data_IF_837345397969
#
_entry.id   IF_837345397969
#
_cell.length_a   1.000
_cell.length_b   1.000
_cell.length_c   1.000
_cell.angle_alpha   90.00
_cell.angle_beta   90.00
_cell.angle_gamma   90.00
#
_symmetry.space_group_name_H-M   'P 1'
#
loop_
_entity.id
_entity.type
_entity.pdbx_description
1 polymer ?
#
# COMPACT_ATOMS: atom_id res chain seq x y z
N UNK A 1 -23.36 -34.47 2.92
CA UNK A 1 -22.22 -34.38 2.17
C UNK A 1 -21.83 -32.94 1.87
N UNK A 2 -22.41 -32.24 1.00
CA UNK A 2 -22.23 -31.10 0.86
C UNK A 2 -22.49 -29.67 1.93
N UNK A 3 -23.20 -29.80 2.67
CA UNK A 3 -23.45 -29.11 3.66
C UNK A 3 -22.57 -29.19 4.95
N UNK A 4 -21.83 -30.64 5.24
CA UNK A 4 -20.86 -30.85 6.10
C UNK A 4 -19.63 -29.74 5.87
N UNK A 5 -18.93 -29.36 4.66
CA UNK A 5 -17.92 -28.58 4.06
C UNK A 5 -18.04 -27.52 4.40
N UNK A 6 -19.38 -26.83 4.43
CA UNK A 6 -19.56 -24.96 4.56
C UNK A 6 -19.46 -24.72 6.37
N UNK A 7 -19.59 -25.78 6.93
CA UNK A 7 -19.89 -25.99 8.18
C UNK A 7 -18.27 -25.30 8.97
N UNK A 8 -17.35 -25.96 8.14
CA UNK A 8 -16.04 -26.14 9.00
C UNK A 8 -15.07 -24.53 8.31
N UNK A 9 -15.85 -23.51 7.80
CA UNK A 9 -15.23 -22.06 8.02
C UNK A 9 -15.81 -21.52 8.30
N UNK A 10 -16.54 -21.64 9.28
CA UNK A 10 -17.30 -20.86 10.44
C UNK A 10 -16.85 -21.34 11.72
N UNK A 11 -16.05 -22.52 11.97
CA UNK A 11 -15.60 -23.26 13.57
C UNK A 11 -14.26 -21.78 13.72
N UNK A 12 -14.29 -21.65 15.12
CA UNK A 12 -13.28 -20.40 15.78
C UNK A 12 -12.52 -22.34 16.16
N UNK A 13 -11.46 -22.41 15.32
CA UNK A 13 -10.64 -23.75 15.75
C UNK A 13 -9.76 -23.33 17.01
N UNK A 14 -9.91 -24.47 17.74
CA UNK A 14 -8.76 -24.68 18.78
C UNK A 14 -7.79 -25.57 18.58
N UNK A 15 -6.41 -24.99 19.15
CA UNK A 15 -4.97 -25.84 18.53
C UNK A 15 -5.16 -26.90 19.67
N UNK A 16 -5.66 -27.84 19.67
CA UNK A 16 -5.60 -28.86 19.71
C UNK A 16 -5.19 -29.97 19.03
N UNK A 17 -4.02 -30.40 18.50
CA UNK A 17 -3.44 -31.66 17.93
C UNK A 17 -3.26 -32.58 18.91
N UNK A 18 -4.21 -33.58 19.23
CA UNK A 18 -4.26 -34.69 20.62
C UNK A 18 -2.45 -35.50 19.76
N UNK A 19 -1.91 -35.42 21.09
CA UNK A 19 -0.49 -36.42 20.66
C UNK A 19 -1.04 -37.71 21.06
N UNK A 20 -1.02 -38.49 20.18
CA UNK A 20 -1.33 -39.61 20.24
C UNK A 20 0.04 -40.54 19.85
N UNK A 21 0.56 -40.79 21.08
CA UNK A 21 1.51 -41.97 21.50
C UNK A 21 1.31 -43.28 20.43
N UNK A 22 1.62 -44.06 19.76
CA UNK A 22 1.97 -44.97 18.66
C UNK A 22 3.31 -45.66 19.20
N UNK A 23 3.45 -46.60 19.94
CA UNK A 23 4.30 -47.53 20.06
C UNK A 23 4.86 -48.04 18.92
N UNK A 24 6.29 -48.13 18.66
CA UNK A 24 7.20 -48.47 17.31
C UNK A 24 6.45 -50.57 17.40
N UNK A 25 6.49 -50.22 15.83
CA UNK A 25 7.01 -51.67 15.71
C UNK A 25 7.53 -51.39 13.70
N UNK A 26 8.23 -52.73 13.94
CA UNK A 26 9.12 -52.50 12.48
C UNK A 26 8.06 -53.40 11.77
N UNK A 27 8.79 -52.80 10.56
CA UNK A 27 8.50 -53.99 9.54
C UNK A 27 8.56 -53.27 8.13
N UNK A 28 9.41 -54.22 7.00
CA UNK A 28 10.13 -53.98 5.72
C UNK A 28 9.12 -53.26 4.27
N UNK A 29 9.78 -52.68 3.59
CA UNK A 29 9.48 -52.81 2.25
C UNK A 29 10.48 -51.84 0.84
N UNK A 30 11.16 -52.58 0.67
CA UNK A 30 11.52 -51.91 -0.70
C UNK A 30 10.67 -51.56 -1.80
N UNK A 31 11.82 -50.37 -2.93
CA UNK A 31 11.40 -50.38 -4.20
C UNK A 31 10.68 -48.79 -4.49
N UNK A 32 11.30 -47.82 -5.06
CA UNK A 32 11.75 -47.65 -6.38
C UNK A 32 11.58 -46.16 -6.89
N UNK A 33 12.63 -46.13 -7.99
CA UNK A 33 13.42 -45.10 -8.65
C UNK A 33 12.41 -44.37 -9.25
N UNK A 34 11.98 -43.06 -9.35
CA UNK A 34 11.22 -42.53 -10.49
C UNK A 34 11.27 -41.10 -10.31
N UNK A 35 12.64 -40.77 -11.47
CA UNK A 35 12.32 -39.41 -12.00
C UNK A 35 11.46 -38.51 -12.42
N UNK A 36 11.65 -37.20 -12.41
CA UNK A 36 10.59 -36.52 -13.28
C UNK A 36 10.96 -34.71 -12.64
N UNK A 37 11.56 -33.96 -13.70
CA UNK A 37 11.88 -32.82 -13.17
C UNK A 37 10.67 -32.02 -13.44
N UNK A 38 10.92 -30.84 -12.25
CA UNK A 38 10.48 -29.24 -13.20
C UNK A 38 11.61 -28.35 -12.04
N UNK A 39 11.88 -27.28 -13.00
CA UNK A 39 13.03 -26.23 -12.63
C UNK A 39 12.00 -25.07 -12.00
N UNK A 40 13.15 -24.91 -10.54
CA UNK A 40 12.73 -24.23 -9.76
C UNK A 40 14.53 -22.93 -10.35
N UNK A 41 13.52 -22.00 -10.27
CA UNK A 41 14.34 -20.45 -10.69
C UNK A 41 14.73 -20.01 -9.25
N UNK A 42 15.79 -20.41 -8.94
CA UNK A 42 16.76 -20.00 -8.16
C UNK A 42 16.67 -18.22 -8.30
N UNK A 43 16.28 -17.46 -7.17
CA UNK A 43 16.42 -15.89 -6.88
C UNK A 43 17.64 -15.99 -6.17
N UNK A 44 19.23 -15.87 -6.19
CA UNK A 44 20.08 -15.72 -5.34
C UNK A 44 19.77 -13.96 -4.44
N UNK A 45 20.14 -14.07 -3.70
CA UNK A 45 20.08 -12.73 -2.80
C UNK A 45 21.80 -12.58 -2.33
N UNK A 46 21.75 -11.28 -4.18
CA UNK A 46 23.72 -10.53 -3.65
C UNK A 46 23.45 -9.20 -3.10
N UNK A 47 22.86 -8.86 -1.83
CA UNK A 47 23.31 -7.57 -1.03
C UNK A 47 25.08 -7.54 -0.82
N UNK A 48 26.23 -6.91 -1.25
CA UNK A 48 27.04 -6.29 -1.71
C UNK A 48 27.66 -5.88 -0.09
N UNK A 49 27.68 -5.97 0.74
CA UNK A 49 28.51 -5.59 1.34
C UNK A 49 29.88 -5.21 2.09
N UNK A 50 30.71 -3.66 1.94
CA UNK A 50 32.01 -3.78 1.75
C UNK A 50 33.26 -4.44 2.05
N UNK A 51 34.28 -4.94 1.52
CA UNK A 51 35.21 -5.77 1.70
C UNK A 51 36.51 -4.06 2.29
N UNK A 52 37.03 -4.34 3.57
CA UNK A 52 38.32 -3.62 4.13
C UNK A 52 39.49 -4.87 5.02
N UNK A 53 40.17 -5.56 3.88
CA UNK A 53 41.59 -5.74 4.87
C UNK A 53 41.60 -6.45 6.22
N UNK A 54 42.42 -7.35 5.89
CA UNK A 54 42.75 -8.14 6.58
C UNK A 54 43.85 -7.92 7.84
N UNK A 55 43.91 -8.53 8.91
CA UNK A 55 45.52 -8.88 9.62
C UNK A 55 45.02 -9.91 10.77
N UNK A 56 46.32 -10.84 10.66
CA UNK A 56 45.99 -11.52 11.55
C UNK A 56 46.59 -11.67 13.12
N UNK A 57 45.99 -12.14 14.41
CA UNK A 57 46.71 -12.81 15.11
C UNK A 57 46.37 -13.91 16.29
N UNK A 58 47.14 -14.69 16.48
CA UNK A 58 46.92 -16.12 17.35
C UNK A 58 47.26 -15.36 18.84
N UNK A 59 46.18 -15.45 19.67
CA UNK A 59 46.54 -15.74 20.94
C UNK A 59 45.65 -16.81 21.61
N UNK A 60 46.09 -18.01 22.28
CA UNK A 60 45.25 -18.76 23.18
C UNK A 60 44.52 -17.87 24.51
N UNK A 61 43.45 -17.82 24.55
CA UNK A 61 42.97 -17.96 26.67
C UNK A 61 41.78 -18.51 26.45
N UNK A 62 41.90 -19.73 26.58
CA UNK A 62 40.41 -20.41 28.11
C UNK A 62 40.12 -19.28 28.94
N UNK A 63 38.75 -18.70 28.65
CA UNK A 63 38.40 -18.23 29.73
C UNK A 63 36.71 -19.26 29.32
N UNK A 64 36.45 -20.28 30.44
CA UNK A 64 35.15 -20.88 30.21
C UNK A 64 34.29 -19.63 31.03
N UNK A 65 32.99 -18.80 29.93
CA UNK A 65 32.15 -18.27 30.62
C UNK A 65 30.95 -18.80 30.62
N UNK A 66 31.14 -19.83 31.88
CA UNK A 66 29.96 -21.04 32.48
C UNK A 66 28.83 -19.60 32.62
N UNK A 67 27.82 -19.79 31.65
CA UNK A 67 26.10 -20.27 32.47
C UNK A 67 25.89 -18.27 33.69
N UNK A 68 25.79 -17.47 33.13
CA UNK A 68 24.82 -16.46 33.71
C UNK A 68 23.06 -16.73 33.44
N UNK A 69 23.04 -18.31 33.68
CA UNK A 69 20.98 -18.37 33.59
C UNK A 69 20.95 -18.50 35.01
N UNK A 70 20.37 -17.02 34.88
CA UNK A 70 19.21 -16.55 36.11
C UNK A 70 18.18 -17.81 36.53
N UNK A 71 18.99 -19.17 37.65
CA UNK A 71 18.26 -19.84 38.20
C UNK A 71 16.62 -19.00 39.01
N UNK A 72 15.61 -18.56 37.98
CA UNK A 72 14.00 -18.54 38.47
C UNK A 72 13.81 -20.16 39.26
N UNK A 73 13.09 -20.13 40.18
CA UNK A 73 13.43 -21.27 41.23
C UNK A 73 11.92 -22.00 40.87
N UNK A 74 12.03 -23.01 40.43
CA UNK A 74 11.46 -24.22 39.63
C UNK A 74 10.06 -24.20 40.84
N UNK A 75 9.83 -23.65 41.90
CA UNK A 75 8.95 -23.38 43.01
C UNK A 75 8.22 -21.87 42.78
N UNK A 76 8.91 -21.19 41.94
CA UNK A 76 8.23 -19.75 41.29
C UNK A 76 7.55 -20.15 40.04
N UNK A 77 8.32 -20.72 39.62
CA UNK A 77 7.73 -21.04 38.13
C UNK A 77 6.28 -22.05 37.80
N UNK A 78 6.22 -23.07 38.61
CA UNK A 78 4.77 -23.73 39.19
C UNK A 78 3.96 -23.07 39.64
N UNK A 79 3.92 -22.25 40.18
CA UNK A 79 3.53 -20.70 41.08
C UNK A 79 2.67 -19.84 40.21
N UNK A 80 3.84 -19.24 39.11
CA UNK A 80 3.27 -18.01 38.04
C UNK A 80 2.74 -19.31 36.96
N UNK A 81 2.48 -20.18 36.78
CA UNK A 81 1.55 -21.62 35.81
C UNK A 81 0.45 -21.67 36.70
N UNK A 82 0.23 -21.98 37.53
CA UNK A 82 -0.81 -22.20 38.06
C UNK A 82 -1.47 -21.30 38.59
N UNK A 83 -1.19 -20.14 38.69
CA UNK A 83 -1.80 -18.68 38.74
C UNK A 83 -2.80 -18.32 36.89
N UNK A 84 -1.86 -18.60 36.08
CA UNK A 84 -2.12 -18.67 34.58
C UNK A 84 -3.34 -19.63 34.17
N UNK A 85 -2.93 -20.85 34.92
CA UNK A 85 -3.87 -22.11 34.93
C UNK A 85 -5.59 -21.83 35.10
N UNK A 86 -5.64 -20.65 36.06
CA UNK A 86 -6.92 -20.59 36.95
C UNK A 86 -7.65 -19.25 35.65
N UNK A 87 -6.83 -18.77 34.56
CA UNK A 87 -7.36 -18.16 33.77
C UNK A 87 -8.53 -18.70 33.29
N UNK A 88 -9.52 -18.02 33.32
CA UNK A 88 -10.64 -18.53 32.41
C UNK A 88 -10.72 -19.15 30.84
N UNK A 89 -11.09 -20.46 30.77
CA UNK A 89 -10.98 -20.78 29.04
C UNK A 89 -8.96 -20.74 28.79
N UNK A 90 -8.23 -20.44 29.65
CA UNK A 90 -6.73 -20.98 29.36
C UNK A 90 -6.42 -21.55 28.14
N UNK A 91 -7.05 -22.87 28.51
CA UNK A 91 -7.05 -24.10 27.62
C UNK A 91 -7.01 -23.95 26.12
N UNK A 92 -7.88 -22.79 25.67
CA UNK A 92 -8.16 -22.41 24.39
C UNK A 92 -6.69 -21.60 23.93
N UNK A 93 -5.88 -20.91 25.07
CA UNK A 93 -5.15 -19.96 24.63
C UNK A 93 -4.14 -20.44 24.15
N UNK A 94 -3.43 -19.93 23.33
CA UNK A 94 -1.85 -20.16 22.17
C UNK A 94 -0.56 -20.40 22.79
N UNK A 95 -0.90 -19.67 23.87
CA UNK A 95 0.70 -20.33 24.76
C UNK A 95 0.66 -21.53 26.11
N UNK A 96 -0.71 -22.24 25.93
CA UNK A 96 -1.40 -22.94 26.98
C UNK A 96 -0.22 -24.13 26.76
N UNK A 97 -0.27 -24.78 25.71
CA UNK A 97 0.76 -26.02 25.34
C UNK A 97 2.20 -25.70 25.80
N UNK A 98 2.75 -24.17 25.37
CA UNK A 98 4.33 -24.03 25.94
C UNK A 98 3.96 -23.88 27.47
N UNK A 99 3.05 -22.98 28.53
CA UNK A 99 3.03 -23.43 29.87
C UNK A 99 2.96 -24.49 30.50
N UNK A 100 1.54 -25.18 29.91
CA UNK A 100 2.14 -26.54 30.66
C UNK A 100 3.35 -27.50 30.31
N UNK A 101 3.77 -27.01 29.34
CA UNK A 101 5.21 -27.62 29.20
C UNK A 101 6.32 -27.55 29.96
N UNK A 102 6.34 -25.65 30.09
CA UNK A 102 6.91 -25.16 31.61
C UNK A 102 6.80 -25.71 32.97
N UNK A 103 5.67 -26.36 33.21
CA UNK A 103 5.27 -26.23 34.51
C UNK A 103 5.71 -27.58 34.40
N UNK A 104 5.37 -28.76 33.59
CA UNK A 104 5.92 -30.16 33.58
C UNK A 104 7.68 -30.05 33.80
N UNK A 105 8.24 -29.27 33.39
CA UNK A 105 9.91 -28.71 33.33
C UNK A 105 10.07 -28.89 33.98
N UNK A 106 9.80 -28.07 35.12
CA UNK A 106 9.85 -27.28 36.73
C UNK A 106 8.98 -28.63 37.62
N UNK A 107 9.12 -30.39 37.17
CA UNK A 107 8.64 -31.24 38.12
C UNK A 107 7.39 -31.08 38.94
N UNK A 108 6.38 -29.77 38.04
CA UNK A 108 5.22 -29.68 38.87
C UNK A 108 4.18 -30.89 38.18
N UNK A 109 3.46 -31.10 39.41
CA UNK A 109 2.37 -32.34 39.34
C UNK A 109 1.20 -32.54 38.29
N UNK A 110 1.31 -33.30 37.56
CA UNK A 110 0.39 -33.09 36.17
C UNK A 110 -1.33 -32.71 37.06
N UNK A 111 -1.19 -33.45 37.57
CA UNK A 111 -2.88 -33.44 38.82
C UNK A 111 -3.39 -32.49 39.04
N UNK A 112 -2.51 -30.98 39.24
CA UNK A 112 -2.51 -29.73 39.74
C UNK A 112 -3.45 -29.35 38.25
N UNK A 113 -2.42 -29.00 37.19
CA UNK A 113 -2.31 -28.46 36.02
C UNK A 113 -4.24 -28.46 35.01
N UNK A 114 -3.99 -30.42 35.30
CA UNK A 114 -5.17 -31.08 34.74
C UNK A 114 -6.86 -30.16 35.37
N UNK A 115 -6.60 -30.29 36.97
CA UNK A 115 -7.49 -29.94 37.84
C UNK A 115 -7.92 -28.68 37.36
N UNK A 116 -7.00 -27.53 37.50
CA UNK A 116 -7.51 -26.05 37.11
C UNK A 116 -7.83 -25.79 35.63
N UNK A 117 -7.40 -26.46 35.22
CA UNK A 117 -7.97 -26.18 33.46
C UNK A 117 -9.17 -26.65 33.64
N UNK A 118 -8.84 -27.82 33.56
CA UNK A 118 -10.42 -28.58 33.51
C UNK A 118 -11.96 -27.55 34.35
N UNK A 119 -11.52 -27.26 35.77
CA UNK A 119 -12.28 -26.46 36.56
C UNK A 119 -12.37 -25.11 35.78
N UNK A 120 -11.83 -24.64 35.05
CA UNK A 120 -11.98 -23.24 34.49
C UNK A 120 -12.44 -23.02 33.27
N UNK A 121 -12.31 -24.48 32.54
CA UNK A 121 -13.21 -24.28 31.09
C UNK A 121 -14.45 -24.27 31.01
N UNK A 122 -15.34 -23.08 30.48
CA UNK A 122 -16.24 -22.45 30.63
C UNK A 122 -16.74 -22.99 29.23
N UNK A 123 -15.69 -23.16 28.00
CA UNK A 123 -16.50 -23.11 26.57
C UNK A 123 -17.18 -22.22 25.97
N UNK A 124 -16.68 -20.83 26.21
CA UNK A 124 -17.61 -19.67 25.39
C UNK A 124 -17.22 -19.60 24.05
N UNK A 125 -15.99 -20.30 23.61
CA UNK A 125 -16.18 -20.68 22.31
C UNK A 125 -17.02 -21.40 21.63
N UNK A 126 -17.29 -22.71 22.22
CA UNK A 126 -18.15 -23.40 21.67
C UNK A 126 -19.37 -22.99 21.89
N UNK A 127 -19.94 -22.21 22.88
CA UNK A 127 -21.13 -21.89 22.98
C UNK A 127 -21.59 -21.05 22.05
N UNK A 128 -20.19 -19.94 21.27
CA UNK A 128 -20.63 -19.31 19.98
C UNK A 128 -21.03 -19.83 18.93
N UNK A 129 -20.16 -20.89 18.89
CA UNK A 129 -20.33 -21.75 17.39
C UNK A 129 -21.84 -22.10 17.60
N UNK A 130 -22.19 -22.83 18.53
CA UNK A 130 -23.74 -23.24 18.95
C UNK A 130 -24.81 -22.27 18.52
N UNK A 131 -24.25 -20.70 19.34
CA UNK A 131 -25.36 -19.83 18.71
C UNK A 131 -25.51 -19.41 17.03
N UNK A 132 -24.18 -19.81 16.57
CA UNK A 132 -24.06 -19.60 15.04
C UNK A 132 -25.06 -20.42 14.34
N UNK A 133 -24.62 -21.83 15.34
CA UNK A 133 -25.93 -22.74 14.56
C UNK A 133 -26.87 -22.63 14.42
N UNK A 134 -27.63 -21.99 16.01
CA UNK A 134 -28.91 -22.07 16.51
C UNK A 134 -29.44 -20.97 15.51
N UNK A 135 -28.71 -20.06 14.62
CA UNK A 135 -29.07 -18.39 13.86
C UNK A 135 -29.51 -19.42 12.76
N UNK A 136 -28.17 -19.83 12.07
CA UNK A 136 -28.74 -21.09 11.08
C UNK A 136 -30.22 -21.73 11.15
N UNK A 137 -30.61 -22.10 12.09
CA UNK A 137 -31.76 -23.11 12.21
C UNK A 137 -32.88 -22.13 12.41
N UNK A 138 -32.75 -20.76 12.58
CA UNK A 138 -33.91 -19.73 13.17
C UNK A 138 -34.09 -19.12 11.48
N UNK A 139 -33.10 -19.78 10.84
CA UNK A 139 -33.45 -18.91 9.08
C UNK A 139 -32.73 -17.91 8.89
N UNK A 140 -31.36 -17.43 9.45
CA UNK A 140 -29.89 -17.27 9.00
C UNK A 140 -29.57 -17.96 7.88
N UNK A 141 -28.68 -17.53 6.82
CA UNK A 141 -28.00 -17.49 6.01
C UNK A 141 -26.96 -17.90 6.17
N UNK A 142 -25.92 -19.14 6.14
CA UNK A 142 -24.57 -19.09 6.53
C UNK A 142 -23.74 -18.17 5.96
N UNK A 143 -23.87 -17.57 5.41
CA UNK A 143 -23.47 -16.13 4.33
C UNK A 143 -23.64 -15.06 5.47
N UNK A 144 -24.50 -15.19 5.85
CA UNK A 144 -25.18 -13.43 6.99
C UNK A 144 -24.67 -13.93 8.57
N UNK A 145 -24.47 -15.11 8.71
CA UNK A 145 -23.69 -15.74 10.04
C UNK A 145 -22.25 -15.32 10.00
N UNK A 146 -21.69 -16.09 9.17
CA UNK A 146 -20.50 -15.90 8.89
C UNK A 146 -19.80 -14.46 8.61
N UNK A 147 -20.34 -13.83 8.08
CA UNK A 147 -20.44 -11.90 7.95
C UNK A 147 -20.28 -11.32 9.49
N UNK A 148 -21.14 -11.71 10.52
CA UNK A 148 -21.65 -11.49 11.72
C UNK A 148 -20.27 -11.73 12.57
N UNK A 149 -19.98 -12.59 12.26
CA UNK A 149 -18.52 -13.26 13.22
C UNK A 149 -17.71 -12.53 12.56
N UNK A 150 -17.23 -12.42 11.42
CA UNK A 150 -16.14 -11.74 10.50
C UNK A 150 -16.11 -10.53 11.20
N UNK A 151 -16.80 -9.72 10.62
CA UNK A 151 -17.08 -8.37 10.98
C UNK A 151 -16.99 -8.34 12.55
N UNK A 152 -17.44 -8.99 13.39
CA UNK A 152 -17.45 -8.68 14.82
C UNK A 152 -15.85 -9.13 15.40
N UNK A 153 -14.88 -9.92 14.60
CA UNK A 153 -13.64 -10.45 14.74
C UNK A 153 -12.69 -9.30 14.54
N UNK A 154 -12.94 -8.83 12.99
CA UNK A 154 -12.23 -7.34 12.43
C UNK A 154 -12.10 -6.42 13.44
N UNK A 155 -13.56 -5.79 14.16
CA UNK A 155 -13.75 -4.85 15.26
C UNK A 155 -13.15 -5.28 15.98
N UNK A 156 -12.68 -6.36 16.64
CA UNK A 156 -11.77 -6.56 17.93
C UNK A 156 -10.39 -6.48 17.45
N UNK A 157 -9.92 -7.38 16.39
CA UNK A 157 -9.16 -6.88 15.78
C UNK A 157 -8.52 -5.67 16.35
N UNK A 158 -9.21 -4.84 15.01
CA UNK A 158 -8.72 -3.01 15.06
C UNK A 158 -8.31 -2.41 16.36
N UNK A 159 -9.78 -2.78 17.72
CA UNK A 159 -9.37 -1.79 18.82
C UNK A 159 -8.20 -2.78 19.82
N UNK A 160 -7.86 -3.72 19.49
CA UNK A 160 -6.99 -4.56 20.57
C UNK A 160 -5.72 -4.59 19.83
N UNK A 161 -5.09 -4.29 18.22
CA UNK A 161 -4.15 -4.54 17.40
C UNK A 161 -2.87 -3.46 18.15
N UNK A 162 -1.85 -4.30 18.54
CA UNK A 162 -0.58 -3.75 19.23
C UNK A 162 0.61 -3.68 18.08
N UNK A 163 0.80 -2.80 17.77
CA UNK A 163 2.23 -2.50 16.82
C UNK A 163 2.91 -3.48 17.01
N UNK A 164 3.57 -3.00 18.41
CA UNK A 164 4.95 -3.88 18.93
C UNK A 164 5.25 -5.23 18.94
N UNK A 165 4.00 -5.48 19.47
CA UNK A 165 3.66 -7.09 19.07
C UNK A 165 3.84 -7.90 17.82
N UNK A 166 2.83 -7.22 17.49
CA UNK A 166 2.70 -7.56 16.00
C UNK A 166 4.12 -7.44 14.95
N UNK A 167 5.40 -6.46 15.22
CA UNK A 167 6.56 -7.04 14.95
C UNK A 167 7.51 -7.40 15.44
N UNK A 168 7.29 -7.64 17.07
CA UNK A 168 8.09 -8.91 17.28
C UNK A 168 7.64 -10.27 17.05
N UNK A 169 6.33 -10.45 16.84
CA UNK A 169 6.12 -11.64 15.79
C UNK A 169 6.85 -11.99 14.59
N UNK A 170 6.70 -10.89 13.71
CA UNK A 170 6.97 -10.92 12.25
C UNK A 170 8.91 -11.46 12.30
N UNK A 171 9.65 -10.68 13.07
CA UNK A 171 11.03 -10.67 13.46
C UNK A 171 11.73 -11.68 13.97
N UNK A 172 10.44 -11.93 15.24
CA UNK A 172 11.34 -12.91 15.71
C UNK A 172 11.49 -14.90 14.87
N UNK A 173 10.58 -14.54 14.31
CA UNK A 173 10.33 -16.10 13.31
C UNK A 173 11.18 -15.91 12.01
N UNK A 174 12.00 -14.90 11.72
CA UNK A 174 12.87 -14.70 10.72
C UNK A 174 12.55 -14.97 9.07
N UNK A 175 10.79 -15.70 9.24
CA UNK A 175 9.82 -15.80 7.85
C UNK A 175 8.49 -14.65 8.48
N UNK A 176 7.97 -14.69 7.76
CA UNK A 176 6.27 -14.09 7.51
C UNK A 176 5.47 -15.03 7.72
N UNK A 177 4.82 -14.66 8.61
CA UNK A 177 3.93 -15.91 9.09
C UNK A 177 2.93 -16.24 8.24
N UNK A 178 2.38 -17.33 7.52
CA UNK A 178 2.16 -18.12 6.82
C UNK A 178 0.69 -17.52 6.83
N UNK A 179 -0.02 -17.90 8.13
CA UNK A 179 -1.32 -17.47 7.77
C UNK A 179 -1.67 -15.76 7.73
N UNK A 180 -0.78 -14.95 7.26
CA UNK A 180 -1.41 -13.68 6.34
C UNK A 180 -1.71 -14.03 4.99
N UNK A 181 -0.81 -14.96 4.48
CA UNK A 181 -1.11 -15.26 2.78
C UNK A 181 -2.65 -15.71 2.66
N UNK A 182 -3.15 -16.81 3.61
CA UNK A 182 -4.33 -17.22 3.90
C UNK A 182 -5.09 -15.63 4.05
N UNK A 183 -4.89 -15.26 5.34
CA UNK A 183 -5.04 -14.23 5.32
C UNK A 183 -5.71 -12.76 4.03
N UNK A 184 -4.67 -12.77 3.41
CA UNK A 184 -4.97 -11.45 2.10
C UNK A 184 -6.13 -12.28 1.40
N UNK A 185 -6.25 -13.53 1.11
CA UNK A 185 -6.89 -14.22 -0.04
C UNK A 185 -8.76 -13.43 0.40
N UNK A 186 -8.92 -13.11 1.23
CA UNK A 186 -10.36 -12.57 1.50
C UNK A 186 -10.62 -11.40 1.88
N UNK A 187 -11.56 -10.54 0.99
CA UNK A 187 -11.89 -9.30 0.78
C UNK A 187 -12.31 -8.32 2.06
N UNK A 188 -12.59 -9.22 3.02
CA UNK A 188 -12.95 -8.34 4.45
C UNK A 188 -11.37 -7.86 5.29
N UNK A 189 -10.62 -9.02 5.62
CA UNK A 189 -9.21 -8.92 5.54
C UNK A 189 -8.33 -8.21 5.38
N UNK A 190 -8.78 -8.03 3.94
CA UNK A 190 -7.33 -6.94 3.25
C UNK A 190 -7.79 -5.26 3.55
N UNK A 191 -9.57 -5.40 3.46
CA UNK A 191 -9.69 -3.95 4.01
C UNK A 191 -8.92 -3.99 5.37
N UNK A 192 -9.45 -4.66 6.62
CA UNK A 192 -8.68 -4.70 7.80
C UNK A 192 -7.07 -4.19 7.75
N UNK A 193 -6.53 -5.15 6.68
CA UNK A 193 -5.20 -4.26 6.48
C UNK A 193 -4.66 -2.78 6.44
N UNK A 194 -5.48 -2.81 5.17
CA UNK A 194 -5.50 -1.27 5.42
C UNK A 194 -6.02 -0.27 6.27
N UNK A 195 -7.07 -0.72 6.76
CA UNK A 195 -7.35 0.36 8.17
C UNK A 195 -6.32 0.10 9.56
N UNK A 196 -5.52 -0.87 9.80
CA UNK A 196 -4.75 -1.15 10.29
C UNK A 196 -3.45 -0.31 9.69
N UNK A 197 -3.16 -0.16 8.76
CA UNK A 197 -1.51 0.14 8.17
C UNK A 197 -2.23 2.10 8.40
N UNK A 198 -3.43 2.88 8.06
CA UNK A 198 -3.52 3.80 8.16
C UNK A 198 -3.56 4.41 9.76
N UNK A 199 -3.17 3.54 10.34
CA UNK A 199 -3.70 3.72 11.92
C UNK A 199 -1.60 3.09 12.51
N UNK A 200 -1.55 2.47 12.16
CA UNK A 200 0.25 2.27 12.28
C UNK A 200 1.10 2.35 11.07
N UNK A 201 1.45 3.41 10.46
CA UNK A 201 2.10 3.13 9.30
C UNK A 201 3.62 2.98 9.61
N UNK A 202 4.01 2.96 10.57
CA UNK A 202 5.35 2.40 10.91
C UNK A 202 5.46 0.88 11.20
N UNK A 203 4.84 0.68 11.68
CA UNK A 203 4.44 -0.85 11.41
C UNK A 203 4.64 -2.06 10.69
N UNK A 204 6.24 -2.72 10.89
CA UNK A 204 6.87 -3.48 10.18
C UNK A 204 5.97 -4.75 9.44
N UNK A 205 5.38 -5.68 10.39
CA UNK A 205 4.71 -6.79 9.52
C UNK A 205 3.41 -5.48 8.74
N UNK A 206 2.45 -5.02 9.35
CA UNK A 206 1.60 -4.07 8.33
C UNK A 206 2.23 -3.76 7.14
N UNK A 207 3.21 -2.68 6.79
CA UNK A 207 4.02 -2.48 5.39
C UNK A 207 4.23 -3.74 4.47
N UNK A 208 5.11 -5.13 5.24
CA UNK A 208 5.17 -5.95 4.86
C UNK A 208 3.97 -6.54 4.34
N UNK A 209 2.92 -6.69 5.02
CA UNK A 209 1.19 -7.33 4.48
C UNK A 209 0.49 -6.18 3.28
N UNK A 210 1.10 -5.62 3.24
CA UNK A 210 0.55 -4.05 2.36
C UNK A 210 1.10 -4.29 0.90
N UNK A 211 2.48 -4.50 0.72
CA UNK A 211 3.60 -5.93 0.02
C UNK A 211 2.73 -6.61 -0.80
N UNK A 212 2.65 -7.86 0.33
CA UNK A 212 2.54 -8.74 -0.42
C UNK A 212 0.29 -8.68 -0.88
N UNK A 213 -0.25 -7.91 -0.47
CA UNK A 213 -1.35 -7.23 -1.03
C UNK A 213 -1.03 -7.23 -2.55
N UNK A 214 -0.29 -6.34 -2.73
CA UNK A 214 0.09 -5.50 -3.90
C UNK A 214 0.82 -6.54 -4.90
N UNK A 215 1.15 -7.68 -4.57
CA UNK A 215 2.25 -8.28 -5.06
C UNK A 215 0.68 -9.26 -5.83
N UNK A 216 -0.20 -10.05 -4.87
CA UNK A 216 -0.79 -10.81 -5.50
C UNK A 216 -2.10 -9.72 -6.68
N UNK A 217 -1.81 -8.72 -6.65
CA UNK A 217 -2.47 -7.59 -7.92
C UNK A 217 -4.18 -7.19 -7.28
N UNK A 218 -4.19 -7.38 -5.42
CA UNK A 218 -5.21 -6.54 -5.38
C UNK A 218 -5.25 -4.74 -4.65
N UNK A 219 -4.26 -4.35 -5.45
CA UNK A 219 -4.10 -3.05 -5.09
C UNK A 219 -5.22 -2.10 -5.59
N UNK A 220 -6.36 -2.50 -6.61
CA UNK A 220 -7.52 -1.54 -6.82
C UNK A 220 -8.28 -1.21 -5.85
N UNK A 221 -8.35 -2.36 -4.88
CA UNK A 221 -9.23 -2.46 -3.77
C UNK A 221 -8.86 -0.71 -2.75
N UNK A 222 -7.44 -0.82 -2.72
CA UNK A 222 -6.89 0.44 -1.57
C UNK A 222 -7.36 1.81 -2.00
N UNK A 223 -8.53 2.14 -2.65
CA UNK A 223 -8.51 2.98 -3.60
C UNK A 223 -9.05 4.35 -2.27
N UNK A 224 -9.56 4.24 -1.35
CA UNK A 224 -9.40 5.26 -0.48
C UNK A 224 -9.00 5.42 1.13
N UNK A 225 -7.77 4.54 1.02
CA UNK A 225 -6.91 4.31 2.34
C UNK A 225 -5.39 4.25 1.61
N UNK A 226 -4.50 5.70 2.56
CA UNK A 226 -3.81 6.72 1.69
C UNK A 226 -2.78 6.04 2.73
N UNK A 227 -2.14 5.83 3.38
CA UNK A 227 -1.04 4.92 4.19
C UNK A 227 -0.59 4.45 3.22
N UNK A 228 -0.64 3.64 2.54
CA UNK A 228 -0.56 2.42 1.85
C UNK A 228 0.32 3.19 0.61
N UNK A 229 -0.24 4.27 -0.04
CA UNK A 229 0.60 4.89 -0.85
C UNK A 229 1.96 5.57 -0.52
N UNK A 230 2.43 5.48 0.54
CA UNK A 230 3.59 6.46 1.13
C UNK A 230 4.65 4.93 0.44
N UNK A 231 4.31 4.01 0.38
CA UNK A 231 5.49 3.04 -0.30
C UNK A 231 5.12 2.83 -1.54
N UNK A 232 6.44 3.54 -1.84
CA UNK A 232 6.49 3.53 -3.93
C UNK A 232 6.76 2.58 -4.40
N UNK A 233 6.84 1.39 -4.23
CA UNK A 233 6.62 0.27 -5.19
C UNK A 233 5.25 -0.20 -5.15
N UNK A 234 4.22 0.33 -4.00
CA UNK A 234 2.69 -0.13 -4.20
C UNK A 234 2.06 0.79 -4.84
N UNK A 235 2.18 1.93 -4.45
CA UNK A 235 1.96 3.25 -5.70
C UNK A 235 2.09 2.72 -7.16
N UNK A 236 3.29 2.44 -7.18
CA UNK A 236 3.50 2.56 -8.66
C UNK A 236 3.08 1.65 -9.43
N UNK A 237 2.85 0.13 -9.03
CA UNK A 237 2.01 -1.14 -9.18
C UNK A 237 0.93 -0.44 -9.17
N UNK A 238 0.28 0.07 -8.37
CA UNK A 238 -1.28 0.67 -8.36
C UNK A 238 -1.23 1.55 -9.73
N UNK A 239 -0.26 2.62 -10.09
CA UNK A 239 0.09 3.31 -11.17
C UNK A 239 -0.21 2.80 -12.56
N UNK A 240 0.67 1.69 -12.66
CA UNK A 240 0.82 0.43 -13.61
C UNK A 240 -0.52 0.18 -14.09
N UNK A 241 -0.76 -0.71 -13.39
CA UNK A 241 -2.33 -1.71 -13.21
C UNK A 241 -3.77 -0.27 -13.72
N UNK A 242 -3.49 0.69 -13.25
CA UNK A 242 -4.51 2.03 -13.54
C UNK A 242 -4.23 2.10 -14.92
N UNK A 243 -2.84 1.96 -15.53
CA UNK A 243 -2.60 2.88 -16.84
C UNK A 243 -3.08 2.33 -17.88
N UNK A 244 -2.70 0.63 -17.57
CA UNK A 244 -2.32 -0.19 -18.56
C UNK A 244 -3.99 -0.71 -18.51
N UNK A 245 -4.71 -0.95 -17.61
CA UNK A 245 -6.02 -0.70 -17.57
C UNK A 245 -7.31 -0.31 -18.29
N UNK A 246 -6.30 1.56 -18.40
CA UNK A 246 -7.29 2.54 -18.63
C UNK A 246 -6.83 2.10 -20.40
N UNK A 247 -5.69 1.83 -20.98
CA UNK A 247 -5.24 1.62 -21.75
C UNK A 247 -5.94 0.22 -22.79
N UNK A 248 -6.31 -0.39 -22.15
CA UNK A 248 -6.37 -1.56 -22.67
C UNK A 248 -8.17 -1.70 -23.18
N UNK A 249 -8.71 -0.64 -22.10
CA UNK A 249 -10.33 -0.36 -21.96
C UNK A 249 -10.71 0.43 -21.64
N UNK A 250 -10.26 1.45 -22.87
CA UNK A 250 -10.34 2.74 -22.86
C UNK A 250 -12.01 3.57 -22.31
N UNK A 251 -12.10 3.84 -21.28
CA UNK A 251 -13.21 4.70 -20.63
C UNK A 251 -13.12 6.26 -21.45
N UNK A 252 -14.20 6.63 -21.52
CA UNK A 252 -14.41 8.00 -21.25
C UNK A 252 -13.81 9.09 -19.92
N UNK A 253 -14.16 8.04 -19.16
CA UNK A 253 -14.10 8.63 -17.64
C UNK A 253 -12.83 8.07 -16.84
N UNK A 254 -12.36 8.87 -16.27
CA UNK A 254 -11.32 8.60 -14.87
C UNK A 254 -12.17 8.19 -13.47
N UNK A 255 -12.18 7.41 -13.31
CA UNK A 255 -12.61 7.21 -11.95
C UNK A 255 -12.04 8.00 -10.44
N UNK A 256 -13.62 8.67 -9.91
CA UNK A 256 -13.01 9.81 -8.79
C UNK A 256 -12.14 9.21 -7.93
N UNK A 257 -12.56 7.74 -7.41
CA UNK A 257 -11.45 7.20 -6.20
C UNK A 257 -9.78 6.94 -6.83
N UNK A 258 -9.47 6.78 -7.73
CA UNK A 258 -8.19 6.61 -8.75
C UNK A 258 -7.87 8.84 -8.73
N UNK A 259 -8.33 9.81 -8.49
CA UNK A 259 -7.97 11.01 -9.07
C UNK A 259 -7.71 11.01 -7.01
N UNK A 260 -8.55 10.94 -6.51
CA UNK A 260 -8.50 10.73 -4.84
C UNK A 260 -6.85 10.10 -4.32
N UNK A 261 -6.97 9.24 -4.79
CA UNK A 261 -5.63 8.46 -4.66
C UNK A 261 -4.35 8.53 -5.23
N UNK A 262 -4.53 9.43 -6.52
CA UNK A 262 -3.21 10.01 -6.87
C UNK A 262 -3.00 11.68 -6.14
N UNK A 263 -3.94 11.99 -5.45
CA UNK A 263 -3.96 13.51 -5.05
C UNK A 263 -4.13 13.65 -3.71
N UNK A 264 -3.87 12.32 -3.03
CA UNK A 264 -3.82 12.12 -1.47
C UNK A 264 -2.82 13.07 -0.79
N UNK A 265 -1.60 12.62 -1.45
CA UNK A 265 -0.17 13.70 -1.39
C UNK A 265 0.15 14.45 -2.54
N UNK A 266 1.02 15.27 -1.95
CA UNK A 266 1.66 16.40 -2.91
C UNK A 266 2.06 15.46 -3.87
N UNK A 267 3.43 14.64 -3.38
CA UNK A 267 4.36 13.67 -3.65
C UNK A 267 3.94 12.55 -4.46
N UNK A 268 2.63 11.86 -4.04
CA UNK A 268 2.11 11.09 -5.16
C UNK A 268 1.37 11.12 -6.13
N UNK A 269 0.88 12.75 -6.00
CA UNK A 269 0.32 13.40 -7.30
C UNK A 269 2.04 13.69 -8.29
N UNK A 270 2.65 14.56 -7.97
CA UNK A 270 4.22 14.57 -8.38
C UNK A 270 4.72 13.62 -9.36
N UNK A 271 5.14 12.57 -8.37
CA UNK A 271 5.33 10.94 -8.99
C UNK A 271 4.43 10.49 -9.75
N UNK A 272 3.12 10.57 -10.13
CA UNK A 272 1.95 10.40 -10.81
C UNK A 272 2.32 10.85 -12.04
N UNK A 273 2.65 12.20 -12.31
CA UNK A 273 2.68 13.21 -12.84
C UNK A 273 4.41 13.06 -13.74
N UNK A 274 4.91 12.96 -12.83
CA UNK A 274 5.98 12.20 -13.72
C UNK A 274 6.19 11.13 -14.38
N UNK A 275 5.29 10.33 -14.08
CA UNK A 275 5.63 8.64 -14.22
C UNK A 275 5.02 9.01 -15.83
N UNK A 276 3.64 9.90 -15.86
CA UNK A 276 2.78 9.85 -17.01
C UNK A 276 3.84 10.88 -18.39
N UNK A 277 4.21 11.61 -17.54
CA UNK A 277 5.31 12.32 -18.24
C UNK A 277 6.46 11.54 -19.24
N UNK A 278 7.59 10.57 -18.48
CA UNK A 278 8.04 9.71 -19.06
C UNK A 278 7.77 8.77 -19.86
N UNK A 279 6.52 8.10 -19.86
CA UNK A 279 6.18 7.19 -20.50
C UNK A 279 5.49 7.77 -21.76
N UNK A 280 4.68 9.12 -21.62
CA UNK A 280 4.20 10.11 -23.10
C UNK A 280 5.68 10.11 -24.10
N UNK A 281 6.99 10.45 -23.24
CA UNK A 281 7.82 10.78 -23.84
C UNK A 281 8.39 9.62 -24.65
N UNK A 282 8.59 8.61 -23.82
CA UNK A 282 8.90 6.97 -24.39
C UNK A 282 7.70 7.08 -25.79
N UNK A 283 6.57 6.89 -25.66
CA UNK A 283 5.93 7.00 -26.40
C UNK A 283 6.02 7.73 -27.82
N UNK A 284 6.90 8.71 -27.69
CA UNK A 284 6.66 9.91 -28.45
C UNK A 284 8.22 9.37 -29.34
N UNK A 285 9.03 9.05 -28.55
CA UNK A 285 10.23 8.41 -29.16
C UNK A 285 9.91 6.88 -29.83
N UNK A 286 9.53 6.32 -30.00
CA UNK A 286 8.58 5.49 -30.64
C UNK A 286 7.43 5.68 -32.06
N UNK A 287 7.42 6.89 -31.52
CA UNK A 287 6.58 7.37 -33.24
C UNK A 287 4.51 7.01 -32.63
N UNK A 288 4.33 6.75 -31.22
CA UNK A 288 3.24 6.19 -30.93
C UNK A 288 2.45 7.40 -30.17
N UNK A 289 1.14 7.11 -30.77
CA UNK A 289 0.56 8.34 -29.45
C UNK A 289 0.25 8.61 -28.39
N UNK A 290 1.26 9.55 -27.75
CA UNK A 290 0.78 9.97 -26.38
C UNK A 290 -0.34 10.76 -25.89
N UNK A 291 -0.96 10.87 -26.83
CA UNK A 291 -2.62 11.83 -26.39
C UNK A 291 -3.29 11.70 -25.18
N UNK A 292 -3.35 10.29 -24.86
CA UNK A 292 -4.28 9.38 -24.09
C UNK A 292 -3.42 9.98 -22.70
N UNK A 293 -2.38 9.76 -22.74
CA UNK A 293 -1.44 9.96 -21.33
C UNK A 293 -1.41 11.39 -21.08
N UNK A 294 -1.65 12.36 -21.92
CA UNK A 294 -1.14 14.11 -21.72
C UNK A 294 -2.57 14.03 -21.82
N UNK A 295 -3.96 14.15 -22.15
CA UNK A 295 -4.93 14.13 -21.83
C UNK A 295 -5.17 13.73 -20.49
N UNK A 296 -4.74 12.50 -20.08
CA UNK A 296 -4.96 11.96 -18.33
C UNK A 296 -4.34 12.75 -17.71
N UNK A 297 -2.67 13.01 -17.66
CA UNK A 297 -2.50 13.97 -16.99
C UNK A 297 -3.02 15.29 -16.94
N UNK A 298 -3.57 15.74 -17.90
CA UNK A 298 -4.48 17.46 -17.87
C UNK A 298 -6.07 16.89 -16.83
N UNK A 299 -6.34 15.85 -16.83
CA UNK A 299 -7.62 15.92 -16.56
C UNK A 299 -7.30 15.49 -14.95
N UNK A 300 -5.98 15.05 -14.50
CA UNK A 300 -5.49 15.06 -13.14
C UNK A 300 -5.42 16.26 -12.71
N UNK A 301 -4.74 16.89 -13.61
CA UNK A 301 -4.80 18.45 -12.76
C UNK A 301 -6.27 18.92 -12.27
N UNK A 302 -6.89 18.93 -13.56
CA UNK A 302 -8.13 19.62 -13.61
C UNK A 302 -8.96 19.12 -12.16
N UNK A 303 -9.12 18.17 -12.28
CA UNK A 303 -9.78 17.58 -10.99
C UNK A 303 -9.50 17.50 -9.43
N UNK A 304 -8.04 17.68 -9.79
CA UNK A 304 -7.11 18.11 -7.96
C UNK A 304 -7.06 19.53 -7.67
N UNK A 305 -7.61 20.97 -8.92
CA UNK A 305 -7.54 21.86 -8.87
C UNK A 305 -9.16 22.35 -8.51
N UNK A 306 -10.07 21.30 -9.19
CA UNK A 306 -11.26 21.42 -8.35
C UNK A 306 -11.52 20.96 -7.42
N UNK A 307 -10.49 19.79 -6.68
CA UNK A 307 -10.20 19.85 -5.02
C UNK A 307 -10.25 20.64 -4.05
N UNK A 308 -9.47 21.68 -4.67
CA UNK A 308 -8.69 22.72 -3.78
C UNK A 308 -7.31 22.71 -3.92
N UNK A 309 -6.57 21.41 -4.29
CA UNK A 309 -5.29 21.53 -4.04
C UNK A 309 -4.40 22.58 -5.00
N UNK A 310 -3.35 23.62 -4.47
CA UNK A 310 -2.81 24.26 -5.40
C UNK A 310 -1.48 23.29 -5.54
N UNK A 311 -1.44 22.77 -6.74
CA UNK A 311 -0.94 22.31 -7.88
C UNK A 311 -0.38 22.82 -9.13
N UNK A 312 -0.64 23.93 -9.06
CA UNK A 312 0.05 24.66 -10.12
C UNK A 312 1.56 24.84 -10.35
N UNK A 313 2.45 25.11 -9.50
CA UNK A 313 3.70 25.34 -9.04
C UNK A 313 4.33 24.10 -9.85
N UNK A 314 3.63 22.72 -9.53
CA UNK A 314 4.30 21.62 -9.98
C UNK A 314 4.13 21.55 -11.30
N UNK A 315 2.69 22.06 -11.79
CA UNK A 315 2.29 21.56 -13.08
C UNK A 315 2.87 22.55 -14.19
N UNK A 316 3.35 23.68 -13.75
CA UNK A 316 4.46 24.72 -14.67
C UNK A 316 5.55 24.64 -14.22
N UNK A 317 6.21 24.29 -13.64
CA UNK A 317 7.48 23.44 -13.66
C UNK A 317 7.80 22.18 -14.59
N UNK A 318 6.93 21.01 -14.13
CA UNK A 318 6.38 20.11 -15.09
C UNK A 318 7.03 19.90 -16.21
N UNK A 319 5.69 21.12 -17.13
CA UNK A 319 6.14 22.08 -18.49
C UNK A 319 7.32 22.05 -19.16
N UNK A 320 8.11 22.50 -17.72
CA UNK A 320 9.33 23.20 -17.80
C UNK A 320 9.43 25.06 -17.72
N UNK A 321 8.44 25.48 -17.36
CA UNK A 321 7.74 26.73 -18.15
C UNK A 321 8.82 27.84 -16.97
N UNK A 322 9.98 26.93 -15.80
CA UNK A 322 11.16 27.39 -14.98
C UNK A 322 12.23 28.26 -15.89
N UNK A 323 12.13 27.55 -17.57
CA UNK A 323 13.17 28.51 -18.10
C UNK A 323 12.82 29.77 -18.24
N UNK A 324 11.34 30.62 -18.36
CA UNK A 324 10.76 31.49 -18.48
C UNK A 324 10.09 32.20 -17.60
N UNK A 325 10.96 32.92 -16.60
CA UNK A 325 10.27 33.27 -15.11
C UNK A 325 9.29 34.26 -15.10
N UNK A 326 9.15 35.08 -16.19
CA UNK A 326 8.44 36.25 -16.38
C UNK A 326 6.86 35.30 -16.76
N UNK A 327 7.07 34.53 -17.38
CA UNK A 327 5.95 33.71 -18.25
C UNK A 327 5.58 32.43 -17.03
N UNK A 328 6.41 31.97 -16.26
CA UNK A 328 6.42 31.54 -15.15
C UNK A 328 4.96 32.04 -13.83
N UNK A 329 5.80 32.97 -13.74
CA UNK A 329 5.25 33.89 -12.43
C UNK A 329 3.64 34.62 -12.67
N UNK A 330 3.46 34.90 -14.55
CA UNK A 330 2.42 35.21 -14.82
C UNK A 330 1.53 34.59 -15.04
N UNK A 331 1.93 33.44 -15.76
CA UNK A 331 0.81 31.81 -15.69
C UNK A 331 0.44 31.18 -14.44
N UNK A 332 1.06 31.34 -12.88
CA UNK A 332 0.87 30.74 -11.98
C UNK A 332 -0.06 32.28 -11.16
N UNK A 333 0.35 33.54 -10.87
CA UNK A 333 -0.70 34.36 -10.68
C UNK A 333 -1.71 33.97 -11.58
N UNK A 334 -2.60 34.01 -12.64
CA UNK A 334 -3.45 33.93 -13.47
C UNK A 334 -4.41 32.53 -12.98
N UNK A 335 -3.53 31.43 -12.93
CA UNK A 335 -4.05 30.10 -12.88
C UNK A 335 -3.91 30.01 -11.11
N UNK A 336 -3.89 30.35 -10.44
CA UNK A 336 -3.79 30.11 -8.81
C UNK A 336 -5.25 31.28 -8.41
N UNK A 337 -5.09 31.79 -8.62
CA UNK A 337 -6.29 33.32 -8.37
C UNK A 337 -7.38 33.12 -9.22
N UNK A 338 -7.51 32.16 -9.91
CA UNK A 338 -8.38 31.85 -11.39
C UNK A 338 -9.16 33.09 -11.39
N UNK A 339 -8.13 34.19 -11.98
CA UNK A 339 -8.61 35.37 -12.44
C UNK A 339 -7.80 35.83 -13.61
N UNK A 340 -8.47 36.32 -14.16
CA UNK A 340 -7.57 36.86 -15.54
C UNK A 340 -7.53 39.02 -14.82
N UNK A 341 -5.89 39.35 -14.98
CA UNK A 341 -5.53 40.52 -14.85
C UNK A 341 -4.88 41.26 -15.45
N UNK A 342 -5.17 42.64 -16.28
CA UNK A 342 -4.24 42.99 -17.21
C UNK A 342 -2.98 42.93 -17.12
N UNK A 343 -1.85 43.08 -16.01
CA UNK A 343 -0.97 43.15 -15.81
C UNK A 343 0.37 41.88 -16.79
N UNK A 344 -1.11 40.89 -16.08
CA UNK A 344 0.09 39.25 -16.53
C UNK A 344 -0.46 39.07 -17.79
N UNK A 345 -1.02 39.39 -18.48
CA UNK A 345 -1.66 39.48 -19.77
C UNK A 345 -0.93 40.23 -20.44
N UNK A 346 -0.24 41.31 -20.14
CA UNK A 346 0.45 42.43 -21.05
C UNK A 346 1.97 41.53 -21.13
N UNK A 347 2.31 40.92 -19.60
CA UNK A 347 3.75 40.28 -19.74
C UNK A 347 3.31 39.29 -20.97
N UNK A 348 2.11 38.30 -20.84
CA UNK A 348 2.52 36.92 -21.86
C UNK A 348 2.34 37.56 -23.28
N UNK A 349 1.17 38.47 -23.42
CA UNK A 349 1.53 39.10 -24.96
C UNK A 349 2.90 39.09 -25.37
N UNK A 350 3.35 40.25 -24.42
CA UNK A 350 4.71 40.44 -24.85
C UNK A 350 6.01 39.49 -24.78
N UNK A 351 5.97 38.63 -24.20
CA UNK A 351 6.22 37.19 -24.33
C UNK A 351 6.46 36.41 -25.64
N UNK A 352 4.84 36.32 -26.14
CA UNK A 352 4.68 35.37 -27.23
C UNK A 352 4.64 36.67 -28.56
N UNK A 353 4.94 37.61 -28.38
CA UNK A 353 4.76 38.83 -29.47
C UNK A 353 6.61 38.88 -29.86
N UNK A 354 7.31 38.13 -29.67
CA UNK A 354 8.74 38.16 -29.87
C UNK A 354 9.23 37.42 -30.81
N UNK A 355 10.06 37.46 -31.80
CA UNK A 355 10.70 35.76 -32.94
C UNK A 355 11.00 35.20 -32.38
N UNK A 356 11.63 34.67 -30.64
CA UNK A 356 11.76 33.78 -30.03
C UNK A 356 10.77 33.65 -29.29
N UNK A 357 9.42 33.24 -29.26
CA UNK A 357 8.41 33.06 -28.01
C UNK A 357 8.92 32.07 -27.58
N UNK A 358 8.42 31.55 -26.20
CA UNK A 358 8.36 30.80 -25.04
C UNK A 358 7.65 29.52 -25.79
N UNK A 359 7.69 28.46 -25.27
CA UNK A 359 6.78 26.91 -25.83
C UNK A 359 4.87 27.75 -25.99
N UNK A 360 4.51 27.04 -27.31
CA UNK A 360 3.11 27.49 -27.09
C UNK A 360 2.33 26.21 -26.08
N UNK A 361 2.83 25.34 -25.74
CA UNK A 361 2.31 24.30 -24.30
C UNK A 361 2.32 24.73 -23.48
N UNK A 362 2.84 26.09 -22.81
CA UNK A 362 2.55 26.87 -21.67
C UNK A 362 1.24 27.64 -21.74
N UNK A 363 0.70 28.37 -23.12
CA UNK A 363 -0.27 28.66 -22.99
C UNK A 363 -1.94 27.67 -23.37
N UNK A 364 -1.38 26.86 -23.50
CA UNK A 364 -2.60 25.33 -23.55
C UNK A 364 -2.55 24.91 -22.29
N UNK A 365 -2.64 25.38 -21.08
CA UNK A 365 -3.09 24.59 -20.29
C UNK A 365 -4.69 24.75 -19.79
N UNK A 366 -5.37 23.83 -19.63
CA UNK A 366 -6.99 23.86 -19.71
C UNK A 366 -7.72 24.93 -19.17
N UNK A 367 -7.03 25.11 -17.83
CA UNK A 367 -7.71 25.93 -16.82
C UNK A 367 -7.32 28.00 -17.34
N UNK A 368 -6.11 27.87 -17.87
CA UNK A 368 -5.46 28.84 -18.87
C UNK A 368 -6.46 29.59 -19.63
N UNK A 369 -6.76 28.67 -20.56
CA UNK A 369 -7.86 28.69 -21.54
C UNK A 369 -9.38 28.90 -21.29
N UNK A 370 -9.69 28.07 -20.15
CA UNK A 370 -10.98 28.16 -19.71
C UNK A 370 -11.41 29.85 -19.01
N UNK A 371 -10.39 30.20 -18.38
CA UNK A 371 -10.00 31.89 -17.81
C UNK A 371 -10.40 32.99 -19.31
N UNK A 372 -9.24 32.36 -20.54
CA UNK A 372 -9.81 33.62 -21.40
C UNK A 372 -11.18 33.18 -22.09
N UNK A 373 -11.85 31.65 -22.43
CA UNK A 373 -12.99 31.89 -23.28
C UNK A 373 -14.11 32.46 -22.51
N UNK A 374 -13.77 32.02 -20.58
CA UNK A 374 -15.28 33.04 -19.81
C UNK A 374 -14.81 34.64 -20.14
N UNK A 375 -13.85 35.07 -20.49
CA UNK A 375 -13.38 36.59 -20.38
C UNK A 375 -13.77 36.78 -21.54
N UNK A 376 -13.54 36.26 -22.91
CA UNK A 376 -14.33 37.15 -23.95
C UNK A 376 -15.41 36.51 -24.62
N UNK A 377 -16.44 35.24 -24.01
CA UNK A 377 -17.29 35.15 -24.79
C UNK A 377 -18.39 34.28 -23.78
N UNK A 378 -18.17 34.98 -22.08
CA UNK A 378 -19.27 34.81 -21.09
C UNK A 378 -20.14 35.94 -21.03
N UNK A 379 -21.30 36.06 -21.58
CA UNK A 379 -22.72 37.30 -21.26
C UNK A 379 -22.74 38.18 -20.75
N UNK A 380 -22.01 39.28 -20.59
CA UNK A 380 -22.02 40.71 -19.43
C UNK A 380 -20.51 40.69 -19.20
N UNK A 381 -19.72 39.77 -19.47
CA UNK A 381 -18.22 40.00 -19.37
C UNK A 381 -17.82 41.18 -20.09
N UNK A 382 -16.74 42.62 -19.27
CA UNK A 382 -16.21 43.58 -20.00
C UNK A 382 -14.96 43.75 -19.82
N UNK A 383 -14.01 43.54 -20.61
CA UNK A 383 -12.76 43.78 -21.36
C UNK A 383 -12.94 45.11 -21.70
N UNK A 384 -11.85 45.84 -21.05
CA UNK A 384 -10.85 47.28 -21.34
C UNK A 384 -10.95 46.90 -23.33
N UNK A 385 -11.08 48.11 -23.77
CA UNK A 385 -10.83 48.26 -25.17
C UNK A 385 -9.31 47.99 -25.71
N UNK A 386 -8.63 48.39 -24.95
CA UNK A 386 -6.93 48.46 -25.07
C UNK A 386 -6.31 47.11 -24.44
N UNK A 387 -7.09 45.87 -23.89
CA UNK A 387 -6.55 44.96 -23.78
C UNK A 387 -7.35 44.08 -24.36
N UNK A 388 -8.30 44.09 -25.28
CA UNK A 388 -9.45 42.91 -25.60
C UNK A 388 -8.16 42.03 -26.92
N UNK A 389 -7.40 43.03 -27.86
CA UNK A 389 -6.46 42.42 -28.27
C UNK A 389 -5.42 41.84 -27.99
N UNK A 390 -5.38 42.05 -26.95
CA UNK A 390 -3.85 41.14 -26.23
C UNK A 390 -4.50 39.64 -25.85
N UNK A 391 -5.61 39.87 -25.29
CA UNK A 391 -6.21 38.33 -24.71
C UNK A 391 -6.54 37.72 -26.00
N UNK A 392 -7.14 38.30 -27.38
CA UNK A 392 -7.63 36.99 -28.58
C UNK A 392 -6.27 37.22 -29.11
N UNK A 393 -5.25 37.60 -29.33
CA UNK A 393 -3.86 37.06 -29.54
C UNK A 393 -3.42 35.58 -28.81
N UNK A 394 -3.49 35.68 -27.77
CA UNK A 394 -3.00 34.98 -26.60
C UNK A 394 -3.66 33.89 -27.09
N UNK A 395 -5.23 33.76 -26.92
CA UNK A 395 -6.24 32.61 -27.25
C UNK A 395 -5.86 31.87 -28.83
N UNK A 396 -5.67 33.14 -29.83
CA UNK A 396 -5.36 32.78 -31.30
C UNK A 396 -3.82 32.19 -31.08
N UNK A 397 -2.96 32.02 -30.29
CA UNK A 397 -1.82 31.80 -30.58
C UNK A 397 -1.99 30.27 -30.25
N UNK A 398 -2.32 29.98 -29.17
CA UNK A 398 -2.43 28.95 -28.35
C UNK A 398 -3.26 27.92 -29.32
N UNK A 399 -3.72 28.03 -29.76
CA UNK A 399 -4.68 27.18 -31.27
C UNK A 399 -4.31 27.31 -32.18
N UNK A 400 -3.85 27.96 -32.67
CA UNK A 400 -2.90 28.46 -33.96
C UNK A 400 -1.28 28.12 -34.16
N UNK A 401 -0.80 27.95 -33.14
CA UNK A 401 0.91 27.96 -33.73
C UNK A 401 1.34 26.73 -33.24
N UNK A 402 1.86 26.19 -34.44
CA UNK A 402 2.79 25.15 -34.88
C UNK A 402 4.43 25.27 -34.49
N UNK A 403 4.69 24.32 -33.62
CA UNK A 403 6.24 24.55 -33.36
C UNK A 403 6.85 22.91 -34.13
N UNK A 404 8.23 23.10 -34.62
CA UNK A 404 8.74 21.75 -34.46
C UNK A 404 9.81 21.55 -33.84
N UNK A 405 9.96 20.98 -32.62
CA UNK A 405 11.34 21.03 -31.59
C UNK A 405 12.33 19.57 -32.38
N UNK A 406 13.10 20.15 -32.89
CA UNK A 406 14.29 19.02 -32.76
C UNK A 406 14.50 18.35 -32.11
N UNK A 407 14.92 17.20 -32.00
CA UNK A 407 15.28 16.05 -30.68
C UNK A 407 16.61 16.25 -30.38
N UNK A 408 16.35 17.52 -29.16
CA UNK A 408 17.81 17.29 -28.42
C UNK A 408 17.51 16.30 -27.65
N UNK A 409 18.33 15.03 -27.46
CA UNK A 409 18.26 13.87 -27.27
C UNK A 409 18.92 14.36 -25.63
N UNK A 410 18.98 15.27 -24.55
CA UNK A 410 19.62 15.65 -23.20
C UNK A 410 18.57 14.61 -22.83
N UNK A 411 19.59 13.66 -22.51
CA UNK A 411 18.98 12.10 -21.55
C UNK A 411 18.35 13.59 -20.11
N UNK A 412 17.44 13.75 -19.73
CA UNK A 412 17.02 14.43 -18.53
C UNK A 412 17.41 12.91 -17.36
N UNK A 413 18.61 13.10 -17.22
CA UNK A 413 18.39 11.88 -16.05
C UNK A 413 18.43 13.21 -14.57
N UNK A 414 17.13 12.77 -13.90
CA UNK A 414 17.41 13.73 -12.48
C UNK A 414 18.51 13.65 -12.13
N UNK A 415 19.45 14.22 -12.02
CA UNK A 415 20.20 14.82 -11.26
C UNK A 415 19.53 15.21 -10.03
N UNK A 416 19.18 14.67 -8.86
CA UNK A 416 18.60 15.15 -7.51
C UNK A 416 19.67 15.79 -7.24
N UNK A 417 20.13 16.58 -7.29
CA UNK A 417 21.09 17.76 -6.07
C UNK A 417 20.68 17.61 -4.97
N UNK A 418 20.47 16.65 -3.64
CA UNK A 418 20.43 16.14 -3.00
C UNK A 418 21.95 17.19 -2.07
N UNK A 419 22.14 18.49 -2.03
CA UNK A 419 22.93 19.07 -1.16
C UNK A 419 22.64 18.87 0.24
#
# INVERSE_FOLDING_TARGET
YKKTRKLENIRIYSNIKTMNYSHDDDDDDEYSYGGGGSTHHDFSFTGKWGEEDEEDDENDHEMNKNDDLEYQDNQTIIEECKEVFKGKDFIMETAAITKVQKFLKAEGKAEDFVALLAENYHGVAQLANLLADWLIVAGCSVEEVQEIVERHLKDLIIKNFDPKKADSIFTGSGQPPGWIEEMITHPPWRIMFYELSDKYPDCLMLNYTIKMISDAGYQTEMGTMSSAFNQIDVFSKFMKTFILNFYTQPSSEIKNDFIKSVCHGKHTYLYAQCMLNEISMLLEQQGLSNACLNWMSQEISTRASKLGHDIWPLVLLGMGAGKHPRVYLALMSLVEKKSLNPGDITVLYKAYSVADPPPAKYLRIPAFLDLLVNALFQPGSTISADHKPKYLFLMAYAVSAYEQWEEVCQKFRFSVCLS
#
